data_IF_198635570356
#
_entry.id   IF_198635570356
#
_cell.length_a   1.000
_cell.length_b   1.000
_cell.length_c   1.000
_cell.angle_alpha   90.00
_cell.angle_beta   90.00
_cell.angle_gamma   90.00
#
_symmetry.space_group_name_H-M   'P 1'
#
loop_
_entity.id
_entity.type
_entity.pdbx_description
1 polymer ?
#
# COMPACT_ATOMS: atom_id res chain seq x y z
N UNK A 1 -10.31 63.07 -19.83
CA UNK A 1 -11.49 62.21 -19.10
C UNK A 1 -10.79 60.82 -18.53
N UNK A 2 -11.47 59.95 -17.55
CA UNK A 2 -10.85 58.80 -17.42
C UNK A 2 -11.77 57.84 -16.86
N UNK A 3 -11.55 57.09 -17.44
CA UNK A 3 -13.14 56.03 -16.85
C UNK A 3 -12.62 55.32 -15.72
N UNK A 4 -13.81 55.23 -14.60
CA UNK A 4 -14.09 53.92 -13.19
C UNK A 4 -13.88 52.77 -13.87
N UNK A 5 -12.91 52.09 -13.12
CA UNK A 5 -12.49 50.37 -13.65
C UNK A 5 -14.00 49.90 -12.68
N UNK A 6 -14.72 48.89 -12.77
CA UNK A 6 -15.37 48.12 -11.59
C UNK A 6 -15.15 47.07 -11.14
N UNK A 7 -15.63 47.24 -10.03
CA UNK A 7 -15.08 45.92 -8.69
C UNK A 7 -15.37 44.84 -8.67
N UNK A 8 -15.32 43.62 -8.31
CA UNK A 8 -15.66 42.37 -8.76
C UNK A 8 -16.41 42.08 -7.76
N UNK A 9 -17.75 41.83 -8.21
CA UNK A 9 -18.72 41.35 -7.05
C UNK A 9 -18.88 39.56 -7.10
N UNK A 10 -18.63 39.68 -5.85
CA UNK A 10 -19.06 38.25 -4.76
C UNK A 10 -20.16 37.87 -5.30
N UNK A 11 -19.66 36.35 -6.10
CA UNK A 11 -21.22 35.23 -6.41
C UNK A 11 -20.73 34.41 -5.39
N UNK A 12 -22.40 34.27 -4.73
CA UNK A 12 -21.95 32.86 -4.01
C UNK A 12 -22.79 31.61 -4.79
N UNK A 13 -22.31 30.53 -4.36
CA UNK A 13 -23.12 28.79 -4.96
C UNK A 13 -22.85 28.35 -3.33
N UNK A 14 -24.40 28.63 -2.97
CA UNK A 14 -25.68 27.53 -3.69
C UNK A 14 -25.60 25.99 -3.24
N UNK A 15 -25.55 25.47 -2.13
CA UNK A 15 -25.43 23.93 -1.90
C UNK A 15 -26.52 23.18 -2.72
N UNK A 16 -26.42 22.11 -3.26
CA UNK A 16 -27.57 21.21 -3.69
C UNK A 16 -27.32 19.47 -2.78
N UNK A 17 -28.34 19.43 -2.08
CA UNK A 17 -28.37 18.36 -1.37
C UNK A 17 -29.32 17.33 -2.59
N UNK A 18 -29.33 16.17 -2.32
CA UNK A 18 -29.98 15.03 -3.32
C UNK A 18 -30.04 13.44 -2.77
N UNK A 19 -31.61 12.91 -2.81
CA UNK A 19 -32.27 12.14 -2.49
C UNK A 19 -31.72 10.99 -1.76
N UNK A 20 -31.80 10.47 -0.81
CA UNK A 20 -31.79 8.91 -0.28
C UNK A 20 -32.80 8.46 -1.46
N UNK A 21 -32.82 7.23 -1.83
CA UNK A 21 -34.10 6.38 -2.72
C UNK A 21 -33.44 4.79 -2.55
N UNK A 22 -34.32 4.02 -1.52
CA UNK A 22 -34.07 3.07 -1.89
C UNK A 22 -35.00 2.13 -2.87
N UNK A 23 -34.40 1.12 -3.65
CA UNK A 23 -35.20 0.08 -4.53
C UNK A 23 -34.47 -1.23 -3.94
N UNK A 24 -35.52 -1.73 -3.02
CA UNK A 24 -35.30 -3.21 -3.24
C UNK A 24 -36.06 -4.41 -4.45
N UNK A 25 -35.01 -5.18 -4.65
CA UNK A 25 -35.49 -6.21 -5.19
C UNK A 25 -35.19 -7.67 -4.73
N UNK A 26 -36.42 -8.29 -4.43
CA UNK A 26 -36.11 -9.71 -3.98
C UNK A 26 -35.93 -10.73 -5.19
N UNK A 27 -34.87 -11.66 -5.38
CA UNK A 27 -34.92 -12.74 -6.26
C UNK A 27 -34.52 -13.94 -5.35
N UNK A 28 -35.68 -14.77 -5.06
CA UNK A 28 -35.04 -15.76 -4.33
C UNK A 28 -34.79 -17.01 -5.30
N UNK A 29 -34.00 -17.64 -5.53
CA UNK A 29 -32.82 -18.98 -6.18
C UNK A 29 -32.86 -19.84 -4.74
N UNK A 30 -33.37 -21.06 -5.16
CA UNK A 30 -33.17 -22.25 -4.67
C UNK A 30 -32.14 -23.19 -5.05
N UNK A 31 -30.80 -23.52 -4.42
CA UNK A 31 -30.43 -24.63 -4.45
C UNK A 31 -30.40 -25.76 -3.61
N UNK A 32 -30.84 -27.04 -4.13
CA UNK A 32 -31.03 -28.73 -3.15
C UNK A 32 -29.43 -28.80 -2.87
N UNK A 33 -30.12 -29.57 -1.46
CA UNK A 33 -28.49 -30.31 -1.01
C UNK A 33 -29.05 -31.54 -1.75
N UNK A 34 -27.34 -31.84 -1.18
CA UNK A 34 -27.35 -33.39 -1.51
C UNK A 34 -25.90 -33.76 -0.63
N UNK A 35 -25.77 -34.99 0.70
CA UNK A 35 -24.88 -35.28 1.54
C UNK A 35 -24.75 -37.05 1.12
N UNK A 36 -23.95 -37.51 1.97
CA UNK A 36 -23.32 -38.71 1.90
C UNK A 36 -22.15 -38.74 1.28
N UNK A 37 -20.96 -39.22 1.55
CA UNK A 37 -20.64 -40.37 2.63
C UNK A 37 -19.26 -40.28 2.96
N UNK A 38 -19.06 -41.45 4.56
CA UNK A 38 -17.19 -41.51 4.56
C UNK A 38 -17.90 -42.88 4.62
N UNK A 39 -16.33 -43.82 4.41
CA UNK A 39 -16.13 -45.24 4.97
C UNK A 39 -14.69 -45.59 5.55
N UNK A 40 -14.57 -46.09 6.31
CA UNK A 40 -13.32 -46.42 7.75
C UNK A 40 -13.37 -48.07 7.59
N UNK A 41 -11.64 -48.44 7.72
CA UNK A 41 -10.50 -47.89 8.45
C UNK A 41 -9.26 -48.44 7.52
N UNK A 42 -8.06 -49.50 7.32
CA UNK A 42 -7.96 -50.45 9.25
C UNK A 42 -7.31 -50.99 8.28
N UNK A 43 -6.06 -51.25 9.54
CA UNK A 43 -4.54 -51.93 9.44
C UNK A 43 -4.58 -52.92 10.32
N UNK A 44 -3.81 -53.79 9.99
CA UNK A 44 -2.70 -54.88 10.82
C UNK A 44 -1.53 -55.24 10.54
N UNK A 45 -0.63 -55.42 11.83
CA UNK A 45 0.88 -56.44 11.55
C UNK A 45 0.67 -57.73 12.16
N UNK A 46 2.05 -58.42 11.99
CA UNK A 46 3.44 -58.26 11.87
C UNK A 46 4.06 -59.14 11.74
N UNK A 47 5.44 -59.91 12.55
CA UNK A 47 6.01 -60.66 12.15
C UNK A 47 7.04 -61.36 11.00
N UNK A 48 8.24 -61.73 11.13
CA UNK A 48 8.83 -62.45 11.90
C UNK A 48 10.46 -62.45 11.19
N UNK A 49 11.35 -62.89 12.11
CA UNK A 49 12.92 -63.16 11.70
C UNK A 49 13.73 -64.74 12.05
N UNK A 50 14.55 -64.73 11.21
CA UNK A 50 15.70 -64.99 11.83
C UNK A 50 16.98 -64.71 11.15
N UNK A 51 18.33 -64.98 12.08
CA UNK A 51 20.00 -64.96 11.34
C UNK A 51 20.42 -66.35 11.32
N UNK A 52 21.97 -66.50 10.99
CA UNK A 52 23.19 -65.72 11.48
C UNK A 52 24.43 -65.70 10.28
N UNK A 53 25.29 -65.10 10.73
CA UNK A 53 27.17 -65.43 9.88
C UNK A 53 27.93 -63.71 10.01
N UNK A 54 29.04 -64.53 10.22
CA UNK A 54 29.87 -63.37 10.97
C UNK A 54 31.25 -63.25 10.28
N UNK A 55 32.10 -62.11 10.35
CA UNK A 55 33.22 -61.91 9.94
C UNK A 55 33.27 -60.86 8.71
N UNK A 56 34.40 -60.16 9.00
CA UNK A 56 35.78 -59.45 9.88
C UNK A 56 36.27 -58.30 9.24
N UNK A 57 36.78 -57.60 10.36
CA UNK A 57 37.69 -56.25 11.15
C UNK A 57 37.34 -54.62 9.50
N UNK A 58 38.09 -53.82 10.21
CA UNK A 58 38.34 -53.20 11.28
C UNK A 58 38.87 -51.24 11.11
N UNK A 59 38.34 -50.42 11.78
CA UNK A 59 39.29 -48.96 12.35
C UNK A 59 37.89 -48.22 12.32
N UNK A 60 38.91 -47.80 13.97
CA UNK A 60 38.85 -46.24 14.00
C UNK A 60 37.51 -46.08 15.20
N UNK A 61 37.28 -45.23 16.26
CA UNK A 61 36.29 -45.22 17.14
C UNK A 61 35.09 -44.08 16.94
N UNK A 62 33.85 -44.68 18.11
CA UNK A 62 32.87 -44.34 17.89
C UNK A 62 32.30 -43.36 18.52
N UNK A 63 31.39 -42.75 18.53
CA UNK A 63 30.61 -41.38 18.59
C UNK A 63 29.94 -41.73 19.79
N UNK A 64 29.31 -40.53 21.09
CA UNK A 64 28.10 -40.76 21.87
C UNK A 64 26.98 -41.45 21.65
N UNK A 65 26.48 -41.96 23.77
CA UNK A 65 25.00 -41.42 23.65
C UNK A 65 25.19 -40.86 24.99
N UNK A 66 24.10 -41.08 25.77
CA UNK A 66 23.10 -40.25 25.68
C UNK A 66 22.74 -39.02 26.12
N UNK A 67 21.55 -38.14 26.64
CA UNK A 67 20.07 -39.05 26.47
C UNK A 67 19.12 -38.23 25.65
N UNK A 68 18.12 -38.22 25.85
CA UNK A 68 16.92 -37.56 25.09
C UNK A 68 15.52 -36.61 25.76
N UNK A 69 15.58 -35.59 25.15
CA UNK A 69 14.23 -34.66 24.98
C UNK A 69 14.51 -33.65 23.81
N UNK A 70 13.20 -33.38 23.47
CA UNK A 70 13.47 -32.28 22.61
C UNK A 70 11.86 -31.73 22.73
N UNK A 71 11.52 -30.02 23.06
CA UNK A 71 10.55 -29.21 22.62
C UNK A 71 11.27 -27.92 21.52
N UNK A 72 10.28 -26.82 21.96
CA UNK A 72 11.22 -26.12 20.65
C UNK A 72 11.17 -24.40 20.54
N UNK A 73 11.69 -23.88 19.98
CA UNK A 73 11.62 -22.35 19.54
C UNK A 73 12.95 -21.51 20.45
N UNK A 74 13.22 -20.18 19.47
CA UNK A 74 13.66 -18.86 19.41
C UNK A 74 14.99 -19.10 21.01
N UNK A 75 16.47 -19.13 20.28
CA UNK A 75 17.66 -18.21 21.33
C UNK A 75 16.67 -16.72 20.73
N UNK A 76 17.37 -15.97 21.98
CA UNK A 76 17.21 -14.59 21.50
C UNK A 76 17.68 -13.84 20.77
N UNK A 77 17.50 -12.41 20.33
CA UNK A 77 18.15 -11.72 19.49
C UNK A 77 19.20 -11.25 20.10
N UNK A 78 20.70 -11.14 18.75
CA UNK A 78 21.99 -10.99 18.90
C UNK A 78 21.77 -8.67 19.38
N UNK A 79 23.03 -8.48 20.03
CA UNK A 79 23.39 -7.30 20.78
C UNK A 79 22.67 -6.07 19.62
N UNK A 80 22.00 -4.85 20.20
CA UNK A 80 21.32 -4.22 18.91
C UNK A 80 22.23 -3.15 18.20
N UNK A 81 22.09 -3.58 16.85
CA UNK A 81 22.96 -2.17 16.05
C UNK A 81 21.37 -1.18 15.91
N UNK A 82 22.63 0.03 16.60
CA UNK A 82 21.73 1.52 16.88
C UNK A 82 21.64 1.65 15.42
N UNK A 83 20.28 1.68 14.62
CA UNK A 83 20.03 2.10 13.72
C UNK A 83 19.84 3.28 13.79
N UNK A 84 20.67 3.85 12.57
CA UNK A 84 20.30 5.26 12.38
C UNK A 84 18.68 6.13 12.15
N UNK A 85 17.86 5.90 13.30
CA UNK A 85 16.82 6.32 13.41
C UNK A 85 16.94 7.89 12.56
N UNK A 86 16.14 8.24 11.95
CA UNK A 86 16.51 9.98 10.96
C UNK A 86 16.43 10.78 12.66
N UNK A 87 17.11 11.61 12.89
CA UNK A 87 17.54 12.34 14.03
C UNK A 87 16.98 13.95 14.34
N UNK A 88 15.87 13.45 15.31
CA UNK A 88 15.28 15.02 15.86
C UNK A 88 15.15 15.96 15.53
N UNK A 89 14.94 16.19 13.94
CA UNK A 89 14.29 17.84 13.48
C UNK A 89 13.73 17.72 12.11
N UNK A 90 12.87 16.18 11.81
CA UNK A 90 11.84 16.25 10.84
C UNK A 90 11.34 17.61 10.75
N UNK A 91 11.30 18.02 8.99
CA UNK A 91 10.09 18.89 8.83
C UNK A 91 9.78 18.71 7.86
N UNK A 92 8.59 18.83 7.40
CA UNK A 92 7.80 19.04 6.32
C UNK A 92 7.76 17.63 6.34
N UNK A 93 7.53 17.08 4.91
CA UNK A 93 7.44 15.77 4.33
C UNK A 93 7.70 14.88 4.99
N UNK A 94 9.32 15.20 5.12
CA UNK A 94 9.99 13.80 6.22
C UNK A 94 9.51 13.76 7.66
N UNK A 95 8.91 14.76 8.36
CA UNK A 95 8.38 15.02 9.71
C UNK A 95 6.96 14.44 9.36
N UNK A 96 6.07 14.21 8.28
CA UNK A 96 5.19 13.70 8.14
C UNK A 96 5.12 12.34 7.75
N UNK A 97 6.10 11.53 7.29
CA UNK A 97 6.21 10.52 6.77
C UNK A 97 6.93 9.36 8.53
N UNK A 98 7.98 9.79 9.31
CA UNK A 98 8.20 10.10 10.53
C UNK A 98 6.68 9.43 11.70
N UNK A 99 6.36 10.52 11.59
CA UNK A 99 4.98 10.28 12.93
C UNK A 99 3.73 9.71 12.06
N UNK A 100 3.55 9.51 10.77
CA UNK A 100 2.45 8.85 10.34
C UNK A 100 3.12 6.86 10.16
N UNK A 101 4.17 7.16 10.26
CA UNK A 101 4.85 5.63 10.42
C UNK A 101 4.48 5.29 12.47
N UNK A 102 5.01 6.16 13.04
CA UNK A 102 4.89 6.10 14.27
C UNK A 102 3.30 5.82 14.95
N UNK A 103 2.45 6.79 14.11
CA UNK A 103 0.84 6.59 14.80
C UNK A 103 0.80 4.53 14.06
N UNK A 104 1.32 4.41 12.86
CA UNK A 104 0.62 2.87 13.08
C UNK A 104 1.06 2.75 11.36
N UNK A 105 0.92 3.70 10.77
CA UNK A 105 0.86 3.57 9.14
C UNK A 105 1.56 2.90 8.80
N UNK A 106 1.34 1.65 7.30
CA UNK A 106 1.77 1.31 6.87
C UNK A 106 2.01 1.20 5.44
N UNK A 107 3.03 0.35 4.81
CA UNK A 107 2.48 0.43 3.39
C UNK A 107 1.98 1.55 2.26
N UNK A 108 0.82 1.36 1.39
CA UNK A 108 0.10 2.28 0.64
C UNK A 108 -0.65 3.28 1.75
N UNK A 109 -1.01 2.75 2.68
CA UNK A 109 -1.73 3.50 3.98
C UNK A 109 -0.46 5.03 4.24
N UNK A 110 0.67 4.36 4.44
CA UNK A 110 1.52 5.34 5.29
C UNK A 110 2.14 6.11 3.51
N UNK A 111 2.17 5.74 2.53
CA UNK A 111 2.18 6.85 1.56
C UNK A 111 0.92 7.65 1.19
N UNK A 112 0.04 7.21 1.36
CA UNK A 112 -1.26 8.18 1.21
C UNK A 112 -1.67 8.75 2.69
N UNK A 113 -0.92 8.58 3.58
CA UNK A 113 -1.17 9.68 4.78
C UNK A 113 0.15 10.63 4.68
N UNK A 114 0.94 10.39 4.01
CA UNK A 114 2.06 11.37 3.97
C UNK A 114 1.53 12.62 2.68
N UNK A 115 0.94 12.06 1.12
CA UNK A 115 0.14 12.81 0.65
C UNK A 115 -0.82 13.65 0.85
N UNK A 116 -1.33 13.36 1.41
CA UNK A 116 -2.90 14.11 2.12
C UNK A 116 -2.35 15.25 3.07
N UNK A 117 -1.70 14.86 3.67
CA UNK A 117 -0.88 15.77 5.22
C UNK A 117 -0.28 16.93 3.91
N UNK A 118 0.79 16.61 2.85
CA UNK A 118 1.19 17.76 2.13
C UNK A 118 0.40 18.03 1.18
N UNK A 119 -1.23 18.21 1.31
CA UNK A 119 -1.89 18.45 0.17
C UNK A 119 -3.07 19.49 1.35
N UNK A 120 -2.96 19.13 2.19
CA UNK A 120 -3.90 19.72 3.70
C UNK A 120 -2.65 20.72 4.24
N UNK A 121 -1.42 20.52 4.22
CA UNK A 121 -0.92 21.68 4.87
C UNK A 121 0.62 21.92 4.49
N UNK A 122 0.96 21.32 3.47
CA UNK A 122 2.40 21.36 3.45
C UNK A 122 3.73 20.67 4.43
N UNK A 123 2.63 19.63 5.38
CA UNK A 123 3.23 18.81 6.47
C UNK A 123 3.85 20.31 7.27
N UNK A 124 2.53 21.00 7.36
CA UNK A 124 3.12 22.19 8.55
C UNK A 124 2.57 21.85 9.89
N UNK A 125 3.08 21.80 10.80
CA UNK A 125 1.97 21.23 12.02
C UNK A 125 1.82 22.18 12.54
N UNK A 126 1.84 23.42 12.34
CA UNK A 126 1.20 25.19 13.04
C UNK A 126 0.31 25.47 11.80
N UNK A 127 -0.01 25.00 10.82
CA UNK A 127 -1.17 25.34 9.48
C UNK A 127 -2.56 24.93 10.40
N UNK A 128 -3.40 26.32 9.99
CA UNK A 128 -4.44 26.67 10.57
C UNK A 128 -5.52 27.02 9.13
N UNK A 129 -6.86 26.28 9.07
CA UNK A 129 -7.09 26.42 7.83
C UNK A 129 -9.09 27.17 8.94
N UNK A 130 -9.94 28.22 8.62
CA UNK A 130 -11.02 28.39 8.85
C UNK A 130 -11.94 28.15 8.06
N UNK A 131 -12.96 28.12 8.55
CA UNK A 131 -13.79 27.74 7.59
C UNK A 131 -15.20 28.32 8.39
N UNK A 132 -15.64 28.95 7.69
CA UNK A 132 -17.19 29.76 8.19
C UNK A 132 -18.49 28.82 8.81
N UNK A 133 -19.71 29.55 9.38
CA UNK A 133 -20.55 28.97 9.74
C UNK A 133 -21.07 27.64 8.93
N UNK A 134 -21.26 26.36 9.30
CA UNK A 134 -22.24 25.16 8.55
C UNK A 134 -22.91 25.30 9.34
N UNK A 135 -24.40 24.28 8.90
CA UNK A 135 -25.15 23.73 9.37
C UNK A 135 -25.12 22.50 10.61
N UNK A 136 -23.89 21.92 10.60
CA UNK A 136 -23.55 21.45 12.03
C UNK A 136 -22.05 21.89 12.62
N UNK A 137 -21.15 22.83 11.91
CA UNK A 137 -21.28 23.86 12.93
C UNK A 137 -21.04 25.46 12.95
N UNK A 138 -22.16 25.79 14.14
CA UNK A 138 -23.19 26.76 13.51
C UNK A 138 -22.13 28.58 13.94
N UNK A 139 -21.09 28.05 14.76
CA UNK A 139 -19.73 28.87 15.21
C UNK A 139 -18.62 29.02 13.69
N UNK A 140 -18.64 28.43 12.79
CA UNK A 140 -17.86 27.57 12.54
C UNK A 140 -16.93 27.32 12.25
N UNK A 141 -15.27 26.59 12.08
CA UNK A 141 -14.51 25.32 12.44
C UNK A 141 -13.68 25.85 11.85
N UNK A 142 -12.12 25.35 12.95
CA UNK A 142 -11.01 25.43 12.04
C UNK A 142 -10.36 23.73 12.10
N UNK A 143 -9.54 23.43 11.28
CA UNK A 143 -8.84 22.65 10.66
C UNK A 143 -7.80 22.68 10.90
N UNK A 144 -6.66 21.68 11.29
CA UNK A 144 -5.63 22.35 12.23
C UNK A 144 -4.66 21.26 11.99
N UNK A 145 -3.40 21.34 11.64
CA UNK A 145 -2.33 21.23 12.25
C UNK A 145 -1.83 20.04 10.68
N UNK A 146 -0.81 19.39 10.57
CA UNK A 146 -0.22 18.07 9.49
C UNK A 146 -1.64 17.66 8.43
N UNK A 147 -2.70 16.80 9.27
CA UNK A 147 -3.81 16.52 8.51
C UNK A 147 -5.08 17.26 8.81
N UNK A 148 -4.96 18.79 9.24
CA UNK A 148 -5.72 19.61 8.74
C UNK A 148 -7.04 18.99 9.77
N UNK A 149 -7.10 18.85 11.14
CA UNK A 149 -7.83 18.05 11.80
C UNK A 149 -9.15 18.87 12.57
N UNK A 150 -9.82 19.27 11.83
CA UNK A 150 -11.42 20.08 12.29
C UNK A 150 -11.79 19.92 13.66
N UNK A 151 -11.72 20.96 14.18
CA UNK A 151 -12.39 21.26 15.70
C UNK A 151 -13.81 20.79 16.38
N UNK A 152 -14.55 20.97 15.35
CA UNK A 152 -16.34 20.91 15.07
C UNK A 152 -16.55 19.33 14.86
N UNK A 153 -15.76 18.56 13.90
CA UNK A 153 -16.24 17.33 13.75
C UNK A 153 -15.57 16.13 14.12
N UNK A 154 -14.30 16.68 15.22
CA UNK A 154 -13.39 15.91 15.96
C UNK A 154 -13.03 16.47 17.26
N UNK A 155 -13.87 17.36 17.70
CA UNK A 155 -13.73 17.60 19.15
C UNK A 155 -12.82 16.84 20.15
N UNK A 156 -12.94 16.05 20.34
CA UNK A 156 -11.80 14.91 21.72
C UNK A 156 -10.68 15.34 20.83
N UNK A 157 -9.98 16.01 19.90
CA UNK A 157 -8.49 16.14 19.22
C UNK A 157 -8.35 17.72 19.67
N UNK A 158 -8.39 17.92 20.90
CA UNK A 158 -7.67 19.40 21.45
C UNK A 158 -6.75 20.31 20.34
N UNK A 159 -6.78 21.63 20.74
CA UNK A 159 -5.42 22.15 19.76
C UNK A 159 -4.06 22.13 20.04
N UNK A 160 -3.94 21.74 21.31
CA UNK A 160 -2.30 21.32 21.76
C UNK A 160 -2.34 19.54 21.39
N UNK A 161 -3.63 18.87 20.66
CA UNK A 161 -2.85 17.48 20.21
C UNK A 161 -2.70 17.79 18.51
N UNK A 162 -3.95 18.19 18.37
CA UNK A 162 -4.03 18.99 16.86
C UNK A 162 -2.58 19.90 16.10
N UNK A 163 -1.84 20.64 17.00
CA UNK A 163 -0.71 21.45 16.72
C UNK A 163 0.54 20.43 16.93
N UNK A 164 0.21 19.26 18.08
CA UNK A 164 1.59 18.32 18.44
C UNK A 164 1.61 17.25 17.00
N UNK A 165 2.46 17.28 15.91
CA UNK A 165 2.76 16.95 15.20
C UNK A 165 2.86 15.08 14.91
N UNK A 166 2.91 14.35 16.13
CA UNK A 166 2.64 13.04 16.62
C UNK A 166 1.22 12.80 17.17
N UNK A 167 0.69 13.48 17.60
CA UNK A 167 -0.73 13.52 18.33
C UNK A 167 -1.68 13.66 17.17
N UNK A 168 -1.39 15.08 16.10
CA UNK A 168 -2.32 15.28 14.64
C UNK A 168 -2.17 14.03 14.36
N UNK A 169 -0.99 13.08 13.66
CA UNK A 169 -0.78 12.04 13.04
C UNK A 169 -1.44 10.73 13.74
N UNK A 170 -1.78 10.37 14.82
CA UNK A 170 -2.12 9.34 15.70
C UNK A 170 -3.87 9.65 15.98
N UNK A 171 -4.58 11.32 15.65
CA UNK A 171 -5.65 11.56 15.43
C UNK A 171 -5.83 10.78 13.95
N UNK A 172 -5.54 11.47 12.70
CA UNK A 172 -5.36 11.34 11.79
C UNK A 172 -5.80 9.27 11.34
N UNK A 173 -4.58 8.77 11.78
CA UNK A 173 -4.90 7.12 11.90
C UNK A 173 -6.02 6.34 12.19
N UNK A 174 -6.32 7.05 13.47
CA UNK A 174 -7.57 6.77 13.93
C UNK A 174 -9.13 7.27 13.15
N UNK A 175 -9.23 8.32 12.18
CA UNK A 175 -10.34 8.93 12.05
C UNK A 175 -10.18 8.23 10.22
N UNK A 176 -9.11 7.99 9.87
CA UNK A 176 -8.98 7.20 8.42
C UNK A 176 -9.06 5.78 8.73
N UNK A 177 -9.43 5.20 10.13
CA UNK A 177 -9.47 3.95 10.71
C UNK A 177 -8.14 3.29 9.55
N UNK A 178 -7.02 3.62 10.28
CA UNK A 178 -6.07 2.84 9.86
C UNK A 178 -5.30 3.40 8.45
N UNK A 179 -5.85 4.35 7.77
CA UNK A 179 -5.34 4.90 6.43
C UNK A 179 -6.40 3.42 5.38
N UNK A 180 -7.56 2.74 5.49
CA UNK A 180 -8.38 2.39 4.82
C UNK A 180 -9.35 3.42 4.49
N UNK A 181 -9.61 4.28 5.25
CA UNK A 181 -10.88 5.55 4.47
C UNK A 181 -10.21 6.66 4.78
N UNK A 182 -10.06 7.32 3.55
CA UNK A 182 -10.33 8.79 2.99
C UNK A 182 -11.13 9.38 2.55
N UNK A 183 -12.52 9.37 3.13
CA UNK A 183 -13.35 10.40 2.66
C UNK A 183 -13.28 11.06 3.63
N UNK A 184 -12.81 11.61 4.66
CA UNK A 184 -12.83 12.43 5.36
C UNK A 184 -12.40 13.35 5.16
N UNK A 185 -11.47 13.26 4.10
CA UNK A 185 -10.55 14.70 3.86
C UNK A 185 -10.55 14.61 2.52
N UNK A 186 -11.17 16.40 2.09
CA UNK A 186 -11.37 16.65 0.92
C UNK A 186 -10.07 16.80 -0.25
N UNK A 187 -9.00 16.64 0.47
CA UNK A 187 -7.66 16.81 -0.54
C UNK A 187 -7.55 15.35 -1.24
N UNK A 188 -8.21 13.80 -0.39
CA UNK A 188 -8.69 12.93 -0.84
C UNK A 188 -9.33 12.88 -2.06
N UNK A 189 -10.70 13.64 -1.55
CA UNK A 189 -11.59 12.82 -2.38
C UNK A 189 -11.34 14.11 -3.92
N UNK A 190 -11.14 15.18 -4.18
CA UNK A 190 -10.92 15.53 -5.19
C UNK A 190 -9.22 15.35 -5.89
N UNK A 191 -8.82 14.49 -5.63
CA UNK A 191 -7.38 13.95 -6.27
C UNK A 191 -6.08 14.86 -5.80
N UNK A 192 -6.37 15.68 -5.04
CA UNK A 192 -4.76 17.27 -4.87
C UNK A 192 -3.90 16.02 -3.82
N UNK A 193 -4.33 15.10 -3.35
CA UNK A 193 -3.02 14.30 -2.81
C UNK A 193 -2.32 13.31 -4.20
N UNK A 194 -2.90 13.00 -5.00
CA UNK A 194 -2.04 12.38 -6.14
C UNK A 194 -0.86 12.68 -6.50
N UNK A 195 -0.75 14.42 -6.86
CA UNK A 195 0.54 14.99 -6.76
C UNK A 195 1.32 15.46 -6.16
N UNK A 196 1.45 14.41 -4.78
CA UNK A 196 2.62 14.05 -3.57
C UNK A 196 2.55 12.88 -3.86
N UNK A 197 2.45 12.50 -4.28
CA UNK A 197 2.81 10.86 -3.82
C UNK A 197 4.27 10.47 -4.26
N UNK A 198 4.81 10.69 -5.32
CA UNK A 198 5.80 10.85 -5.18
C UNK A 198 7.09 11.00 -4.60
N UNK A 199 6.67 12.42 -3.97
CA UNK A 199 7.42 12.84 -2.94
C UNK A 199 7.67 11.99 -1.93
N UNK A 200 5.78 11.77 -1.41
CA UNK A 200 5.63 10.85 -0.44
C UNK A 200 6.18 9.54 -0.07
N UNK A 201 6.31 9.21 -1.24
CA UNK A 201 6.98 7.73 -1.57
C UNK A 201 8.65 7.98 -1.32
N UNK A 202 9.26 8.83 -1.82
CA UNK A 202 10.34 9.14 -1.23
C UNK A 202 10.64 8.99 -0.13
N UNK A 203 9.77 9.96 0.83
CA UNK A 203 9.63 9.93 2.11
C UNK A 203 9.83 9.40 3.24
N UNK A 204 8.92 8.23 2.62
CA UNK A 204 8.65 6.76 2.90
C UNK A 204 9.56 6.09 3.11
N UNK A 205 10.85 6.27 1.76
CA UNK A 205 11.76 5.10 1.88
C UNK A 205 12.88 5.63 2.33
N UNK A 206 13.17 6.74 2.88
CA UNK A 206 14.20 7.35 4.04
C UNK A 206 13.70 7.06 5.20
N UNK A 207 12.54 6.62 5.42
CA UNK A 207 12.69 5.96 6.97
C UNK A 207 13.63 4.86 6.95
N UNK A 208 13.63 3.73 6.18
CA UNK A 208 14.52 2.18 5.67
C UNK A 208 15.67 2.64 6.14
N UNK A 209 16.61 4.01 6.06
CA UNK A 209 17.70 4.17 6.95
C UNK A 209 18.56 4.17 5.73
N UNK A 210 18.65 3.99 4.25
CA UNK A 210 19.16 4.11 2.90
C UNK A 210 19.13 5.11 2.42
N UNK A 211 19.76 6.37 1.66
CA UNK A 211 19.20 7.38 0.86
C UNK A 211 18.56 7.02 -0.21
N UNK A 212 18.40 6.23 -0.82
CA UNK A 212 17.72 5.53 -2.53
C UNK A 212 16.66 5.76 -2.26
N UNK A 213 16.01 6.23 -3.46
CA UNK A 213 15.08 6.18 -4.48
C UNK A 213 14.30 5.12 -4.14
N UNK A 214 12.90 4.83 -4.50
CA UNK A 214 12.11 3.32 -3.93
C UNK A 214 12.34 2.47 -4.70
N UNK A 215 13.12 1.22 -4.29
CA UNK A 215 13.12 0.13 -4.64
C UNK A 215 12.18 -0.63 -4.25
N UNK A 216 10.97 -1.23 -5.08
CA UNK A 216 10.83 -1.08 -6.32
C UNK A 216 8.99 -0.82 -6.16
N UNK A 217 8.65 -0.25 -7.12
CA UNK A 217 7.32 -0.38 -6.97
C UNK A 217 7.06 -1.56 -7.55
N UNK A 218 5.67 -2.21 -7.44
CA UNK A 218 5.10 -3.53 -7.86
C UNK A 218 4.27 -3.80 -8.56
N UNK A 219 3.68 -4.79 -9.24
CA UNK A 219 2.45 -4.96 -10.22
C UNK A 219 2.03 -5.95 -9.67
N UNK A 220 0.83 -7.08 -10.06
CA UNK A 220 0.50 -8.22 -9.99
C UNK A 220 -0.44 -8.16 -11.14
N UNK A 221 0.17 -9.73 -11.80
CA UNK A 221 0.15 -10.02 -13.27
C UNK A 221 -1.21 -10.72 -13.37
N UNK A 222 -2.25 -9.96 -14.21
CA UNK A 222 -4.08 -10.61 -14.43
C UNK A 222 -3.78 -11.06 -15.85
N UNK A 223 -3.06 -11.27 -16.76
CA UNK A 223 -3.04 -11.96 -17.42
C UNK A 223 -2.98 -13.48 -17.45
N UNK A 224 -3.92 -14.30 -17.84
CA UNK A 224 -4.25 -16.41 -17.77
C UNK A 224 -4.05 -16.67 -19.06
N UNK A 225 -2.72 -17.81 -19.16
CA UNK A 225 -1.61 -18.23 -17.80
C UNK A 225 -0.80 -17.16 -17.63
N UNK A 226 -0.38 -16.60 -18.60
CA UNK A 226 0.87 -15.66 -18.06
C UNK A 226 1.07 -14.64 -19.17
N UNK A 227 2.07 -13.58 -19.01
CA UNK A 227 2.27 -12.01 -19.43
C UNK A 227 3.23 -12.28 -20.47
N UNK A 228 3.61 -11.37 -21.41
CA UNK A 228 5.01 -11.49 -22.37
C UNK A 228 5.47 -10.69 -21.81
N UNK A 229 6.69 -10.59 -21.58
CA UNK A 229 7.55 -9.74 -21.25
C UNK A 229 8.13 -9.93 -22.38
N UNK A 230 8.92 -8.27 -23.15
CA UNK A 230 9.14 -8.11 -24.57
C UNK A 230 10.36 -6.98 -24.71
N UNK A 231 11.06 -6.99 -25.58
CA UNK A 231 12.13 -6.07 -25.34
C UNK A 231 12.05 -4.73 -25.77
N UNK A 232 11.11 -4.25 -26.42
CA UNK A 232 10.31 -2.79 -26.29
C UNK A 232 8.66 -2.83 -26.26
N UNK A 233 8.09 -1.74 -25.89
CA UNK A 233 6.60 -1.44 -25.66
C UNK A 233 5.77 -1.58 -26.69
N UNK A 234 5.63 -2.85 -27.41
CA UNK A 234 4.49 -2.77 -28.46
C UNK A 234 4.44 -4.74 -28.92
N UNK A 235 3.43 -5.05 -29.15
CA UNK A 235 3.29 -6.95 -29.46
C UNK A 235 3.81 -6.81 -30.99
N UNK A 236 4.78 -5.82 -31.47
CA UNK A 236 5.46 -6.61 -32.32
C UNK A 236 6.84 -6.74 -31.53
N UNK A 237 7.34 -6.08 -30.80
CA UNK A 237 8.73 -6.82 -30.30
C UNK A 237 8.79 -8.00 -29.59
N UNK A 238 10.57 -8.46 -29.79
CA UNK A 238 10.41 -9.85 -29.50
C UNK A 238 10.18 -10.23 -27.98
N UNK A 239 9.94 -11.27 -27.58
CA UNK A 239 9.88 -12.24 -26.31
C UNK A 239 11.12 -11.98 -25.52
N UNK A 240 11.05 -11.49 -24.65
CA UNK A 240 12.61 -11.26 -23.62
C UNK A 240 12.35 -12.42 -22.63
N UNK A 241 11.05 -12.92 -22.72
CA UNK A 241 10.49 -14.04 -21.25
C UNK A 241 8.56 -13.81 -21.17
N UNK A 242 8.63 -14.54 -20.27
CA UNK A 242 6.97 -13.97 -19.56
C UNK A 242 7.19 -14.17 -17.98
N UNK A 243 6.36 -14.47 -17.73
CA UNK A 243 5.86 -14.35 -16.28
C UNK A 243 3.82 -14.54 -15.86
N UNK A 244 4.20 -15.61 -15.04
CA UNK A 244 2.77 -16.08 -15.09
C UNK A 244 1.81 -14.97 -13.96
N UNK A 245 0.53 -15.50 -14.29
CA UNK A 245 -0.76 -15.55 -13.26
C UNK A 245 -0.75 -15.01 -11.85
N UNK A 246 -1.11 -14.33 -11.61
CA UNK A 246 -0.96 -13.53 -9.95
C UNK A 246 0.77 -13.53 -9.69
N UNK A 247 1.50 -14.05 -10.40
CA UNK A 247 3.17 -13.30 -9.81
C UNK A 247 3.02 -11.92 -9.77
N UNK A 248 4.02 -11.37 -8.93
CA UNK A 248 4.46 -9.98 -8.50
C UNK A 248 5.28 -9.78 -9.63
N UNK A 249 5.50 -8.75 -9.97
CA UNK A 249 6.69 -8.07 -10.41
C UNK A 249 7.19 -6.79 -9.95
N UNK A 250 8.50 -6.48 -10.18
CA UNK A 250 9.06 -4.83 -9.96
C UNK A 250 8.92 -4.51 -10.69
N UNK A 251 8.53 -3.14 -10.81
CA UNK A 251 8.54 -1.79 -12.40
C UNK A 251 9.28 -0.81 -11.76
N UNK A 252 10.37 -0.77 -12.72
CA UNK A 252 11.58 0.37 -13.03
C UNK A 252 10.75 1.63 -13.19
N UNK A 253 9.82 2.04 -14.37
CA UNK A 253 9.93 2.78 -15.39
C UNK A 253 8.37 2.16 -16.22
N UNK A 254 7.87 3.47 -16.33
CA UNK A 254 6.81 3.32 -17.48
C UNK A 254 7.07 4.16 -18.95
N UNK A 255 6.40 3.26 -19.93
CA UNK A 255 6.65 4.49 -21.20
C UNK A 255 5.14 4.34 -21.98
N UNK A 256 5.47 5.19 -22.77
CA UNK A 256 4.08 5.20 -23.84
C UNK A 256 4.23 3.75 -25.30
N UNK A 257 3.14 3.58 -25.66
CA UNK A 257 4.17 2.33 -27.07
C UNK A 257 2.51 2.32 -27.70
N UNK A 258 2.71 1.36 -28.23
CA UNK A 258 1.38 0.16 -28.73
C UNK A 258 0.67 0.12 -27.89
N UNK A 259 -0.88 0.86 -28.72
CA UNK A 259 -2.25 0.62 -27.67
C UNK A 259 -2.50 -0.62 -27.37
N UNK A 260 -2.98 -1.37 -26.33
CA UNK A 260 -3.60 -2.74 -26.02
C UNK A 260 -4.96 -2.67 -25.61
N UNK A 261 -5.70 -3.33 -27.01
CA UNK A 261 -7.06 -3.59 -26.61
C UNK A 261 -7.12 -5.02 -25.60
N UNK A 262 -7.80 -4.77 -24.59
CA UNK A 262 -8.38 -5.98 -23.54
C UNK A 262 -7.49 -5.81 -22.08
N UNK A 263 -7.42 -6.82 -21.62
CA UNK A 263 -7.02 -5.97 -20.07
C UNK A 263 -8.22 -5.47 -19.45
N UNK A 264 -7.67 -4.95 -18.22
CA UNK A 264 -8.42 -4.47 -16.79
C UNK A 264 -8.56 -2.99 -17.27
N UNK A 265 -7.73 -2.62 -17.63
CA UNK A 265 -7.46 -0.66 -18.18
C UNK A 265 -6.89 -0.48 -19.84
N UNK A 266 -7.27 -1.38 -21.09
CA UNK A 266 -6.72 -0.83 -22.27
C UNK A 266 -6.02 0.63 -22.33
N UNK A 267 -4.88 0.51 -22.65
CA UNK A 267 -4.07 1.72 -22.34
C UNK A 267 -3.02 1.70 -24.17
N UNK A 268 -2.17 2.42 -23.82
CA UNK A 268 -0.49 2.50 -24.20
C UNK A 268 0.30 2.84 -23.11
N UNK A 269 0.08 2.60 -22.45
CA UNK A 269 1.02 2.89 -21.40
C UNK A 269 1.89 1.09 -21.22
N UNK A 270 2.96 0.97 -21.23
CA UNK A 270 4.18 -0.35 -20.71
C UNK A 270 5.10 0.16 -19.72
N UNK A 271 4.72 -0.52 -19.23
CA UNK A 271 6.01 -0.80 -17.65
C UNK A 271 7.19 -1.93 -18.14
N UNK A 272 8.13 -1.16 -17.37
CA UNK A 272 9.54 -1.51 -17.55
C UNK A 272 10.01 -2.64 -16.69
N UNK A 273 9.60 -3.79 -16.30
CA UNK A 273 9.35 -4.96 -15.50
C UNK A 273 10.74 -5.08 -15.29
N UNK A 274 11.27 -6.35 -13.93
CA UNK A 274 11.93 -7.52 -13.89
C UNK A 274 11.12 -8.26 -13.38
N UNK A 275 11.35 -9.75 -13.56
CA UNK A 275 10.75 -10.85 -12.73
C UNK A 275 11.44 -11.56 -11.81
N UNK A 276 10.92 -11.39 -10.96
CA UNK A 276 11.87 -11.94 -9.80
C UNK A 276 12.31 -13.43 -9.76
N UNK A 277 11.41 -14.02 -10.21
CA UNK A 277 11.66 -15.21 -10.58
C UNK A 277 12.45 -15.73 -11.29
N UNK A 278 13.06 -15.02 -12.15
CA UNK A 278 14.36 -15.66 -13.71
C UNK A 278 15.14 -14.02 -13.97
N UNK A 279 14.84 -13.09 -13.32
CA UNK A 279 15.41 -12.22 -13.78
C UNK A 279 15.34 -11.64 -14.76
N UNK A 280 14.60 -12.20 -15.65
CA UNK A 280 14.54 -11.05 -17.12
C UNK A 280 13.68 -9.75 -16.89
N UNK A 281 14.43 -9.21 -17.56
CA UNK A 281 13.82 -7.67 -17.69
C UNK A 281 13.10 -6.87 -19.18
N UNK A 282 12.50 -6.52 -18.96
CA UNK A 282 11.56 -6.16 -20.51
C UNK A 282 10.26 -4.96 -20.08
N UNK A 283 9.56 -5.25 -21.24
CA UNK A 283 8.47 -4.40 -20.72
C UNK A 283 6.96 -5.11 -21.18
N UNK A 284 6.08 -4.86 -20.30
CA UNK A 284 4.77 -5.58 -20.29
C UNK A 284 3.79 -4.40 -20.39
N UNK A 285 2.95 -4.98 -21.19
CA UNK A 285 1.31 -3.88 -21.05
C UNK A 285 0.43 -3.77 -19.85
N UNK A 286 0.35 -2.34 -19.31
CA UNK A 286 0.05 -1.91 -18.18
C UNK A 286 -1.74 -2.48 -17.55
N UNK A 287 -2.15 -2.58 -18.98
CA UNK A 287 -3.70 -3.24 -18.91
C UNK A 287 -3.76 -4.79 -18.17
N UNK A 288 -2.84 -5.52 -18.15
CA UNK A 288 -2.93 -6.85 -17.65
C UNK A 288 -1.89 -6.95 -16.27
N UNK A 289 -1.16 -5.61 -15.41
CA UNK A 289 -0.77 -5.73 -14.77
C UNK A 289 -1.62 -4.53 -13.53
N UNK A 290 -2.15 -5.41 -12.42
CA UNK A 290 -2.33 -4.53 -11.16
C UNK A 290 -1.31 -3.73 -10.23
N UNK A 291 -1.40 -2.27 -10.11
CA UNK A 291 -0.48 -1.54 -9.70
C UNK A 291 -1.17 -0.83 -8.10
N UNK A 292 -2.28 -1.36 -8.32
CA UNK A 292 -3.61 -0.44 -7.01
C UNK A 292 -3.78 0.63 -7.51
N UNK A 293 -2.86 1.51 -8.09
CA UNK A 293 -3.07 2.85 -8.82
C UNK A 293 -2.58 3.43 -10.43
N UNK A 294 -2.88 4.47 -10.93
CA UNK A 294 -1.79 4.32 -12.00
C UNK A 294 -0.45 4.55 -11.88
N UNK A 295 0.16 3.70 -12.67
CA UNK A 295 1.30 3.68 -12.65
C UNK A 295 2.40 4.73 -12.83
N UNK A 296 1.77 5.40 -13.88
CA UNK A 296 2.37 7.11 -14.30
C UNK A 296 2.62 8.26 -12.78
N UNK A 297 2.02 7.51 -11.42
CA UNK A 297 2.24 8.60 -10.58
C UNK A 297 2.93 7.88 -9.72
N UNK A 298 3.68 6.74 -10.12
CA UNK A 298 4.49 5.70 -8.75
C UNK A 298 5.44 5.20 -9.47
N UNK A 299 6.00 5.44 -10.63
CA UNK A 299 7.20 5.34 -11.64
C UNK A 299 7.51 6.36 -12.35
N UNK A 300 8.99 6.95 -12.52
CA UNK A 300 9.41 7.65 -13.41
C UNK A 300 9.33 7.19 -14.94
N UNK A 301 9.24 8.19 -15.98
CA UNK A 301 9.39 7.54 -17.25
C UNK A 301 10.12 6.55 -17.81
N UNK A 302 10.63 5.85 -18.39
CA UNK A 302 11.75 5.55 -19.78
C UNK A 302 11.72 6.26 -20.70
#
# INVERSE_FOLDING_TARGET
MRLPLPTPAARRALRLALGLALVAVAGAGTMPAAATAAPTTTAPAAHARPAPGPADQQAKPAPRPADQAKPASVGGPATSAKTARVGVNAVGIDLCAQVAYAAGFRNNPLVTAVAVAMAESSCNPSAVGSNGPTAGCSNGSLDRGLWQINNCYHPTVTDSCAYTAQCNANAAYNISSGGSNWQPWSTYNNGAYAGYLSAAQAAVARLGGTGDPPTGVTGTILANPSLNIRTGPGTTYGIAGSVSYGATVNIACYTFGEYVSGGYWPSSTWDRITNPATGVTGYVADTWVNTTYDVKTMVGRC
#
